data_IF_237147442058
#
_entry.id   IF_237147442058
#
_cell.length_a   1.000
_cell.length_b   1.000
_cell.length_c   1.000
_cell.angle_alpha   90.00
_cell.angle_beta   90.00
_cell.angle_gamma   90.00
#
_symmetry.space_group_name_H-M   'P 1'
#
loop_
_entity.id
_entity.type
_entity.pdbx_description
1 polymer ?
#
# COMPACT_ATOMS: atom_id res chain seq x y z
N UNK A 1 -5.65 -6.88 -16.75
CA UNK A 1 -6.87 -6.33 -16.64
C UNK A 1 -5.98 -4.70 -15.60
N UNK A 2 -6.13 -3.85 -16.76
CA UNK A 2 -5.89 -2.19 -16.64
C UNK A 2 -7.18 -1.42 -15.17
N UNK A 3 -6.72 -1.02 -14.14
CA UNK A 3 -8.30 -0.32 -13.77
C UNK A 3 -8.68 0.58 -14.80
N UNK A 4 -8.31 1.16 -15.59
CA UNK A 4 -9.19 2.20 -16.41
C UNK A 4 -9.80 1.64 -17.50
N UNK A 5 -9.60 -0.02 -17.84
CA UNK A 5 -10.45 -0.86 -18.54
C UNK A 5 -11.45 -1.27 -18.18
N UNK A 6 -11.66 -1.43 -16.40
CA UNK A 6 -12.97 -1.52 -15.20
C UNK A 6 -13.55 -0.74 -14.94
N UNK A 7 -12.78 0.80 -15.11
CA UNK A 7 -13.31 2.36 -14.75
C UNK A 7 -14.71 2.56 -16.22
N UNK A 8 -13.91 2.19 -17.59
CA UNK A 8 -14.77 2.15 -18.98
C UNK A 8 -15.98 1.12 -18.55
N UNK A 9 -15.58 -0.05 -18.41
CA UNK A 9 -16.88 -0.93 -18.00
C UNK A 9 -17.89 -0.15 -17.35
N UNK A 10 -17.51 0.20 -16.12
CA UNK A 10 -18.39 0.15 -15.16
C UNK A 10 -19.26 1.45 -15.72
N UNK A 11 -18.32 2.83 -16.37
CA UNK A 11 -18.88 4.12 -17.08
C UNK A 11 -20.04 3.37 -17.95
N UNK A 12 -19.66 2.39 -18.83
CA UNK A 12 -20.50 1.86 -19.82
C UNK A 12 -21.89 1.36 -19.83
N UNK A 13 -21.52 0.47 -18.41
CA UNK A 13 -23.11 -0.26 -17.61
C UNK A 13 -23.85 0.84 -16.70
N UNK A 14 -22.96 2.07 -15.90
CA UNK A 14 -23.99 2.88 -15.78
C UNK A 14 -24.86 3.55 -17.07
N UNK A 15 -24.33 4.06 -17.98
CA UNK A 15 -25.02 4.62 -19.26
C UNK A 15 -26.33 3.89 -19.71
N UNK A 16 -25.91 2.25 -19.63
CA UNK A 16 -26.54 1.44 -20.01
C UNK A 16 -27.99 1.32 -19.10
N UNK A 17 -27.50 1.29 -18.07
CA UNK A 17 -29.32 1.51 -16.74
C UNK A 17 -29.75 2.72 -16.70
N UNK A 18 -28.60 3.76 -17.12
CA UNK A 18 -29.45 5.66 -17.78
C UNK A 18 -30.14 5.19 -18.67
N UNK A 19 -29.75 4.72 -20.06
CA UNK A 19 -30.53 4.57 -21.18
C UNK A 19 -30.30 5.59 -21.34
N UNK A 20 -28.72 6.93 -21.57
CA UNK A 20 -27.86 7.76 -21.85
C UNK A 20 -27.09 7.68 -22.64
N UNK A 21 -27.15 8.45 -24.07
CA UNK A 21 -25.49 8.64 -24.53
C UNK A 21 -25.13 10.19 -24.36
N UNK A 22 -24.06 9.69 -23.95
CA UNK A 22 -23.35 11.05 -22.92
C UNK A 22 -22.41 11.15 -24.45
N UNK A 23 -21.72 12.53 -23.91
CA UNK A 23 -20.79 13.13 -24.74
C UNK A 23 -19.54 11.92 -24.52
N UNK A 24 -18.64 12.38 -25.54
CA UNK A 24 -17.20 11.93 -25.27
C UNK A 24 -16.49 12.51 -24.06
N UNK A 25 -16.80 13.85 -23.83
CA UNK A 25 -16.29 14.71 -22.80
C UNK A 25 -16.60 14.41 -21.29
N UNK A 26 -18.18 14.00 -21.27
CA UNK A 26 -18.80 13.94 -20.40
C UNK A 26 -18.22 12.32 -20.14
N UNK A 27 -18.05 11.21 -20.95
CA UNK A 27 -17.91 9.79 -21.00
C UNK A 27 -16.51 9.95 -20.03
N UNK A 28 -15.74 10.79 -20.56
CA UNK A 28 -13.94 10.36 -19.90
C UNK A 28 -14.16 11.18 -19.03
N UNK A 29 -14.77 11.84 -18.80
CA UNK A 29 -14.84 12.93 -16.85
C UNK A 29 -15.11 11.69 -16.02
N UNK A 30 -16.84 11.04 -16.37
CA UNK A 30 -16.86 9.81 -15.69
C UNK A 30 -16.40 8.75 -15.53
N UNK A 31 -15.62 8.21 -16.51
CA UNK A 31 -14.57 7.25 -16.58
C UNK A 31 -13.14 7.37 -15.56
N UNK A 32 -12.74 8.89 -15.82
CA UNK A 32 -11.62 9.58 -14.86
C UNK A 32 -11.98 9.55 -12.90
N UNK A 33 -13.55 9.51 -13.09
CA UNK A 33 -13.90 9.99 -11.81
C UNK A 33 -13.73 8.36 -11.10
N UNK A 34 -14.51 7.58 -11.74
CA UNK A 34 -14.39 6.27 -11.31
C UNK A 34 -13.27 5.50 -11.15
N UNK A 35 -12.16 5.45 -12.10
CA UNK A 35 -10.78 5.42 -12.09
C UNK A 35 -10.23 5.65 -10.48
N UNK A 36 -10.44 7.06 -10.59
CA UNK A 36 -9.94 7.74 -9.40
C UNK A 36 -9.79 7.06 -7.89
N UNK A 37 -11.54 6.73 -7.91
CA UNK A 37 -12.14 6.28 -6.84
C UNK A 37 -12.06 4.94 -6.51
N UNK A 38 -11.70 4.70 -7.66
CA UNK A 38 -10.86 2.77 -7.25
C UNK A 38 -9.39 2.61 -6.82
N UNK A 39 -9.15 3.47 -7.32
CA UNK A 39 -7.02 4.01 -7.35
C UNK A 39 -7.14 4.31 -5.68
N UNK A 40 -8.09 5.32 -5.23
CA UNK A 40 -7.83 5.60 -3.77
C UNK A 40 -8.67 4.61 -2.73
N UNK A 41 -9.34 4.17 -3.22
CA UNK A 41 -9.94 2.75 -2.27
C UNK A 41 -9.07 1.97 -2.44
N UNK A 42 -8.23 1.37 -3.30
CA UNK A 42 -7.43 0.56 -3.27
C UNK A 42 -6.23 0.71 -2.59
N UNK A 43 -5.55 2.00 -2.59
CA UNK A 43 -4.77 2.54 -1.84
C UNK A 43 -5.32 2.37 0.11
N UNK A 44 -5.94 2.76 0.20
CA UNK A 44 -6.60 2.91 1.17
C UNK A 44 -6.66 1.09 1.88
N UNK A 45 -7.24 0.71 0.82
CA UNK A 45 -7.30 -0.62 1.40
C UNK A 45 -6.04 -1.83 1.33
N UNK A 46 -5.25 -1.58 0.92
CA UNK A 46 -3.61 -1.75 0.80
C UNK A 46 -3.04 -1.42 2.01
N UNK A 47 -3.35 0.10 2.57
CA UNK A 47 -2.90 0.54 4.09
C UNK A 47 -3.68 0.02 4.77
N UNK A 48 -4.51 -0.53 5.27
CA UNK A 48 -4.97 -1.17 6.03
C UNK A 48 -4.57 -2.20 5.91
N UNK A 49 -4.43 -3.43 5.17
CA UNK A 49 -4.30 -4.63 4.35
C UNK A 49 -2.15 -4.39 5.16
N UNK A 50 -1.49 -3.68 5.09
CA UNK A 50 -0.54 -3.62 5.82
C UNK A 50 -0.50 -3.43 7.19
N UNK A 51 -1.43 -2.52 7.94
CA UNK A 51 -1.65 -2.23 8.65
C UNK A 51 -2.00 -3.36 9.82
N UNK A 52 -2.84 -4.63 9.18
CA UNK A 52 -3.15 -5.77 9.65
C UNK A 52 -2.03 -6.38 9.79
N UNK A 53 -1.13 -6.88 8.34
CA UNK A 53 -0.38 -7.19 8.62
C UNK A 53 1.30 -6.73 9.88
N UNK A 54 0.81 -5.26 9.63
CA UNK A 54 1.80 -5.30 10.92
C UNK A 54 1.42 -5.22 12.13
N UNK A 55 0.53 -5.60 12.72
CA UNK A 55 -0.54 -5.69 13.78
C UNK A 55 -0.50 -7.41 14.38
N UNK A 56 -0.34 -8.10 13.15
CA UNK A 56 -0.14 -9.33 13.26
C UNK A 56 1.04 -10.19 13.36
N UNK A 57 2.14 -9.80 13.18
CA UNK A 57 3.22 -9.89 13.06
C UNK A 57 4.15 -9.19 13.65
N UNK A 58 3.56 -8.17 14.81
CA UNK A 58 4.29 -7.35 15.97
C UNK A 58 5.26 -8.34 17.01
N UNK A 59 4.92 -9.25 17.46
CA UNK A 59 6.12 -10.49 17.48
C UNK A 59 7.22 -10.61 16.78
N UNK A 60 7.20 -10.59 15.54
CA UNK A 60 8.20 -10.92 14.83
C UNK A 60 8.96 -9.11 14.89
N UNK A 61 8.43 -8.28 14.92
CA UNK A 61 9.47 -6.54 14.55
C UNK A 61 9.81 -6.64 16.17
N UNK A 62 9.35 -6.98 17.14
CA UNK A 62 9.89 -6.64 18.23
C UNK A 62 11.36 -7.78 18.67
N UNK A 63 11.04 -9.18 17.94
CA UNK A 63 11.95 -10.26 17.80
C UNK A 63 13.59 -9.17 16.86
N UNK A 64 12.63 -8.94 15.98
CA UNK A 64 13.69 -8.41 14.85
C UNK A 64 14.45 -6.95 15.97
N UNK A 65 13.87 -6.18 16.00
CA UNK A 65 14.29 -4.86 17.46
C UNK A 65 14.99 -5.34 18.18
N UNK A 66 14.76 -6.51 18.75
CA UNK A 66 15.72 -6.86 20.16
C UNK A 66 17.32 -7.90 19.34
N UNK A 67 16.89 -8.74 18.24
CA UNK A 67 17.80 -9.29 17.81
C UNK A 67 19.26 -7.74 17.65
N UNK A 68 18.40 -6.66 16.56
CA UNK A 68 19.63 -5.64 16.23
C UNK A 68 19.89 -5.02 17.37
N UNK A 69 19.29 -4.95 18.23
CA UNK A 69 20.21 -4.66 19.80
C UNK A 69 20.80 -5.31 20.80
N UNK A 70 20.69 -6.88 20.26
CA UNK A 70 21.63 -7.61 20.88
C UNK A 70 23.21 -7.73 19.63
N UNK A 71 22.98 -7.52 18.11
CA UNK A 71 23.94 -7.80 17.84
C UNK A 71 24.77 -6.01 17.71
N UNK A 72 24.37 -5.02 18.06
CA UNK A 72 25.12 -3.16 18.39
C UNK A 72 25.83 -4.20 19.77
N UNK A 73 25.46 -4.38 20.89
CA UNK A 73 25.60 -4.35 22.10
C UNK A 73 26.97 -5.38 22.01
N UNK A 74 26.91 -6.70 21.03
CA UNK A 74 28.02 -7.13 20.87
C UNK A 74 29.26 -6.57 20.40
N UNK A 75 28.72 -5.98 18.85
CA UNK A 75 29.83 -4.90 18.46
C UNK A 75 29.96 -4.14 19.67
N UNK A 76 30.05 -3.15 20.36
CA UNK A 76 29.94 -2.38 20.78
C UNK A 76 31.04 -2.54 22.01
N UNK A 77 31.21 -3.92 22.99
CA UNK A 77 31.96 -4.82 23.58
C UNK A 77 33.14 -5.01 22.73
N UNK A 78 33.13 -5.46 21.82
CA UNK A 78 34.08 -5.90 20.81
C UNK A 78 35.19 -4.79 20.67
N UNK A 79 34.32 -3.88 19.87
CA UNK A 79 35.48 -2.73 20.04
C UNK A 79 36.02 -1.61 21.19
N UNK A 80 35.21 -2.08 22.38
CA UNK A 80 35.82 -1.56 23.69
C UNK A 80 36.86 -2.51 23.91
N UNK A 81 36.91 -3.84 23.57
CA UNK A 81 37.55 -4.82 24.13
C UNK A 81 39.32 -4.65 23.05
N UNK A 82 38.75 -4.48 21.80
CA UNK A 82 40.04 -4.18 20.89
C UNK A 82 40.64 -2.82 21.12
N UNK A 83 39.83 -1.69 21.43
CA UNK A 83 40.96 -0.42 21.90
C UNK A 83 41.13 -0.34 22.93
N UNK A 84 40.92 -1.35 23.77
CA UNK A 84 41.19 -1.19 25.01
C UNK A 84 42.61 -2.34 25.32
N UNK A 85 43.31 -3.01 23.94
CA UNK A 85 44.20 -3.79 24.23
C UNK A 85 45.49 -2.76 23.29
N UNK A 86 45.08 -1.92 23.08
CA UNK A 86 46.03 -0.64 22.32
C UNK A 86 46.74 -0.09 23.32
#
# INVERSE_FOLDING_TARGET
>A
MQIRERAQEAAKNLYGILQAAPSAELEAQVVKVIEQTMIDTLLEEGERCAKVAMDCCSADRDLAHKVADEIRRANTALIANLSSMR
#
